data_IF_326707023335
#
_entry.id   IF_326707023335
#
_cell.length_a   1.000
_cell.length_b   1.000
_cell.length_c   1.000
_cell.angle_alpha   90.00
_cell.angle_beta   90.00
_cell.angle_gamma   90.00
#
_symmetry.space_group_name_H-M   'P 1'
#
loop_
_entity.id
_entity.type
_entity.pdbx_description
1 polymer ?
#
# COMPACT_ATOMS: atom_id res chain seq x y z
N UNK A 1 -17.92 19.57 -6.57
CA UNK A 1 -17.69 17.89 -6.48
C UNK A 1 -17.11 17.53 -5.00
N UNK A 2 -17.10 17.17 -4.22
CA UNK A 2 -16.25 16.50 -2.86
C UNK A 2 -15.51 15.61 -2.74
N UNK A 3 -14.32 15.62 -2.62
CA UNK A 3 -12.96 14.11 -3.01
C UNK A 3 -13.11 13.95 -1.73
N UNK A 4 -12.89 12.88 -1.53
CA UNK A 4 -12.76 11.78 -0.30
C UNK A 4 -11.48 10.72 -0.63
N UNK A 5 -10.11 10.70 0.45
CA UNK A 5 -8.99 9.44 0.40
C UNK A 5 -9.70 8.66 1.45
N UNK A 6 -10.34 7.55 1.13
CA UNK A 6 -10.07 6.44 2.22
C UNK A 6 -9.16 5.74 2.79
N UNK A 7 -8.42 6.74 3.32
CA UNK A 7 -6.84 5.89 3.36
C UNK A 7 -6.14 6.77 4.89
N UNK A 8 -5.82 6.25 5.58
CA UNK A 8 -4.67 6.65 6.36
C UNK A 8 -3.13 7.01 5.97
N UNK A 9 -3.07 6.57 5.02
CA UNK A 9 -1.31 6.57 4.28
C UNK A 9 -1.06 8.03 4.45
N UNK A 10 0.10 8.34 4.99
CA UNK A 10 0.54 9.80 4.43
C UNK A 10 0.68 9.89 3.00
N UNK A 11 1.73 8.89 2.52
CA UNK A 11 1.86 9.25 1.32
C UNK A 11 1.02 9.08 -0.13
N UNK A 12 -0.06 8.05 0.32
CA UNK A 12 -1.22 8.46 -0.36
C UNK A 12 -1.90 9.57 -0.33
N UNK A 13 -1.95 10.48 0.95
CA UNK A 13 -2.48 11.95 1.04
C UNK A 13 -1.46 12.58 0.17
N UNK A 14 -0.26 12.61 0.09
CA UNK A 14 0.99 13.19 -0.35
C UNK A 14 0.79 13.06 -2.17
N UNK A 15 1.06 12.36 -2.40
CA UNK A 15 0.01 11.80 -3.90
C UNK A 15 -0.98 12.40 -4.23
N UNK A 16 -2.03 12.60 -3.29
CA UNK A 16 -3.51 12.67 -3.87
C UNK A 16 -3.34 14.04 -3.84
N UNK A 17 -2.91 14.78 -2.89
CA UNK A 17 -2.65 16.42 -2.97
C UNK A 17 -1.64 17.05 -4.45
N UNK A 18 -1.49 16.29 -5.23
CA UNK A 18 -0.92 16.69 -6.26
C UNK A 18 -2.16 16.47 -7.25
N UNK A 19 -2.61 15.77 -7.19
CA UNK A 19 -3.77 15.97 -7.99
C UNK A 19 -5.19 17.06 -7.83
N UNK A 20 -5.24 17.04 -6.61
CA UNK A 20 -6.54 17.85 -5.82
C UNK A 20 -5.87 18.97 -4.91
N UNK A 21 -6.55 20.01 -4.74
CA UNK A 21 -5.55 21.29 -3.58
C UNK A 21 -6.73 20.91 -2.67
N UNK A 22 -7.78 20.14 -2.46
CA UNK A 22 -8.78 19.69 -1.46
C UNK A 22 -9.02 18.69 -1.64
N UNK A 23 -8.96 18.11 -0.54
CA UNK A 23 -9.92 16.49 0.11
C UNK A 23 -9.83 16.31 1.21
N UNK A 24 -10.99 15.41 1.52
CA UNK A 24 -10.99 14.91 2.74
C UNK A 24 -10.55 13.79 3.30
N UNK A 25 -9.85 13.80 4.41
CA UNK A 25 -9.72 12.08 4.94
C UNK A 25 -10.13 11.29 5.55
N UNK A 26 -11.14 10.26 4.96
CA UNK A 26 -11.76 9.62 5.98
C UNK A 26 -11.35 8.34 5.74
N UNK A 27 -10.57 7.61 6.36
CA UNK A 27 -10.67 6.21 6.77
C UNK A 27 -11.41 5.17 7.07
N UNK A 28 -11.66 4.35 6.74
CA UNK A 28 -12.59 2.68 7.00
C UNK A 28 -11.99 2.46 7.56
N UNK A 29 -12.43 1.41 8.71
CA UNK A 29 -12.27 0.45 9.61
C UNK A 29 -13.24 -0.52 8.88
N UNK A 30 -12.28 -1.34 8.00
CA UNK A 30 -13.03 -2.57 7.57
C UNK A 30 -12.40 -4.19 7.80
N UNK A 31 -12.87 -4.90 7.82
CA UNK A 31 -11.86 -6.32 7.67
C UNK A 31 -11.87 -6.86 6.36
N UNK A 32 -10.43 -6.76 6.09
CA UNK A 32 -10.09 -6.89 4.91
C UNK A 32 -9.73 -7.91 4.66
N UNK A 33 -10.79 -9.24 4.48
CA UNK A 33 -10.70 -10.70 3.91
C UNK A 33 -10.45 -10.73 2.45
N UNK A 34 -9.47 -11.24 2.17
CA UNK A 34 -9.66 -11.56 0.53
C UNK A 34 -9.48 -13.21 0.56
N UNK A 35 -10.38 -13.47 -0.36
CA UNK A 35 -10.44 -14.92 -0.88
C UNK A 35 -9.25 -15.14 -2.30
N UNK A 36 -8.88 -14.27 -2.95
CA UNK A 36 -7.95 -14.12 -4.19
C UNK A 36 -6.64 -14.51 -3.61
N UNK A 37 -5.79 -15.54 -4.43
CA UNK A 37 -4.02 -15.64 -4.44
C UNK A 37 -3.38 -14.96 -5.48
N UNK A 38 -4.41 -14.51 -6.61
CA UNK A 38 -3.43 -13.70 -7.45
C UNK A 38 -3.30 -12.34 -7.15
N UNK A 39 -2.00 -11.80 -7.05
CA UNK A 39 -1.67 -10.18 -6.45
C UNK A 39 -2.64 -9.46 -7.26
N UNK A 40 -2.94 -9.14 -8.09
CA UNK A 40 -3.59 -8.49 -8.86
C UNK A 40 -5.22 -8.53 -8.71
N UNK A 41 -5.70 -9.18 -8.22
CA UNK A 41 -7.12 -9.34 -7.90
C UNK A 41 -7.14 -9.38 -6.46
N UNK A 42 -6.10 -9.73 -5.71
CA UNK A 42 -6.11 -9.23 -3.86
C UNK A 42 -5.98 -7.66 -3.62
N UNK A 43 -5.12 -7.24 -4.36
CA UNK A 43 -5.22 -5.24 -4.10
C UNK A 43 -5.98 -4.55 -4.65
N UNK A 44 -6.97 -5.17 -5.92
CA UNK A 44 -8.16 -4.20 -6.69
C UNK A 44 -9.05 -5.26 -5.37
N UNK A 45 -9.50 -5.90 -5.14
CA UNK A 45 -10.38 -6.40 -3.96
C UNK A 45 -10.47 -5.80 -2.55
N UNK A 46 -8.86 -5.54 -2.32
CA UNK A 46 -8.83 -4.95 -0.72
C UNK A 46 -8.88 -3.71 -1.17
N UNK A 47 -8.36 -2.55 -1.93
CA UNK A 47 -9.27 -1.30 -2.41
C UNK A 47 -10.55 -1.28 -2.50
N UNK A 48 -11.42 -2.25 -3.22
CA UNK A 48 -12.51 -1.97 -3.29
C UNK A 48 -13.33 -2.29 -1.74
N UNK A 49 -13.07 -2.94 -0.77
CA UNK A 49 -12.95 -3.33 0.64
C UNK A 49 -13.01 -1.74 0.92
N UNK A 50 -11.86 -1.06 1.42
CA UNK A 50 -11.74 -0.08 1.78
C UNK A 50 -13.29 1.04 1.69
N UNK A 51 -13.49 0.94 0.24
CA UNK A 51 -14.57 1.82 0.36
C UNK A 51 -16.00 1.51 0.50
N UNK A 52 -16.13 0.20 1.23
CA UNK A 52 -17.04 -0.46 1.22
C UNK A 52 -18.25 0.65 2.55
N UNK A 53 -17.65 0.95 3.38
CA UNK A 53 -18.96 1.29 4.43
C UNK A 53 -18.78 2.91 4.10
N UNK A 54 -18.69 3.88 2.92
CA UNK A 54 -19.12 4.98 2.98
C UNK A 54 -20.40 5.41 3.01
N UNK A 55 -21.18 6.02 3.38
CA UNK A 55 -22.34 6.04 3.15
C UNK A 55 -23.14 6.45 1.61
N UNK A 56 -23.76 5.77 0.65
CA UNK A 56 -23.50 5.47 -0.55
C UNK A 56 -24.55 7.00 -1.00
N UNK A 57 -25.25 7.71 -0.21
CA UNK A 57 -26.45 8.88 -0.42
C UNK A 57 -25.18 9.75 -1.35
N UNK A 58 -24.37 9.98 -0.93
CA UNK A 58 -23.12 11.33 -1.64
C UNK A 58 -23.42 10.84 -3.11
N UNK A 59 -24.42 11.27 -3.99
CA UNK A 59 -23.99 11.05 -5.45
C UNK A 59 -23.23 12.23 -6.02
N UNK A 60 -22.58 13.01 -5.27
CA UNK A 60 -21.98 14.11 -6.10
C UNK A 60 -19.94 13.93 -5.43
N UNK A 61 -19.70 12.67 -4.89
CA UNK A 61 -18.60 12.35 -4.32
C UNK A 61 -17.53 11.65 -5.00
N UNK A 62 -16.17 12.36 -5.33
CA UNK A 62 -15.43 11.03 -5.41
C UNK A 62 -15.07 10.71 -4.60
N UNK A 63 -14.96 9.03 -4.30
CA UNK A 63 -13.86 8.47 -3.17
C UNK A 63 -12.95 7.69 -3.89
N UNK A 64 -11.91 7.42 -3.26
CA UNK A 64 -10.93 7.07 -3.60
C UNK A 64 -9.93 6.19 -2.47
N UNK A 65 -9.76 5.01 -2.85
CA UNK A 65 -9.04 4.27 -1.84
C UNK A 65 -8.09 3.73 -2.91
N UNK A 66 -7.42 2.82 -2.14
CA UNK A 66 -5.93 1.91 -2.65
C UNK A 66 -5.30 0.56 -1.52
N UNK A 67 -5.09 0.08 -2.24
CA UNK A 67 -4.41 -1.41 -1.21
C UNK A 67 -2.98 -1.86 -1.92
N UNK A 68 -1.55 -1.99 -1.00
CA UNK A 68 -0.32 -2.10 -1.63
C UNK A 68 -0.08 -3.29 -0.82
N UNK A 69 0.43 -4.65 -1.98
CA UNK A 69 1.10 -5.33 -1.63
C UNK A 69 2.67 -5.58 -2.10
N UNK A 70 3.28 -6.34 -1.42
CA UNK A 70 5.03 -6.71 -1.84
C UNK A 70 4.22 -8.23 -2.53
N UNK A 71 5.01 -8.98 -3.54
CA UNK A 71 4.83 -10.25 -3.87
C UNK A 71 6.37 -10.60 -4.24
N UNK A 72 7.02 -11.84 -3.93
CA UNK A 72 8.28 -12.60 -4.37
C UNK A 72 8.04 -14.46 -4.16
N UNK A 73 7.80 -14.54 -5.46
CA UNK A 73 7.88 -16.29 -5.56
C UNK A 73 7.00 -16.89 -4.61
N UNK A 74 5.24 -16.19 -4.91
CA UNK A 74 4.34 -16.96 -4.33
C UNK A 74 4.06 -16.45 -3.01
N UNK A 75 4.52 -15.81 -2.30
CA UNK A 75 4.61 -15.27 -0.95
C UNK A 75 3.70 -13.61 -1.42
N UNK A 76 3.22 -13.42 -0.43
CA UNK A 76 2.68 -12.30 -0.15
C UNK A 76 3.57 -11.24 1.09
N UNK A 77 4.15 -9.90 1.28
CA UNK A 77 4.35 -9.29 2.27
C UNK A 77 3.94 -8.27 2.44
N UNK A 78 2.82 -8.29 3.41
CA UNK A 78 1.74 -6.69 4.02
C UNK A 78 2.85 -6.40 4.81
N UNK A 79 2.10 -5.57 5.66
CA UNK A 79 2.71 -4.78 6.90
C UNK A 79 3.32 -5.82 7.76
N UNK A 80 4.85 -5.33 8.08
CA UNK A 80 5.20 -6.62 8.86
C UNK A 80 4.30 -6.64 10.68
N UNK A 81 3.91 -7.20 11.66
CA UNK A 81 3.19 -7.11 12.68
C UNK A 81 4.17 -6.90 14.11
N UNK A 82 5.79 -6.72 13.80
CA UNK A 82 6.48 -5.90 14.70
C UNK A 82 8.27 -6.51 13.61
N UNK A 83 9.03 -6.01 14.55
CA UNK A 83 10.73 -5.87 14.41
C UNK A 83 11.14 -6.94 13.65
N UNK A 84 10.66 -7.87 14.69
CA UNK A 84 11.31 -9.67 14.12
C UNK A 84 10.84 -10.00 12.81
N UNK A 85 9.78 -9.63 12.05
CA UNK A 85 9.19 -9.48 10.95
C UNK A 85 9.28 -8.94 10.06
N UNK A 86 9.75 -7.71 10.52
CA UNK A 86 10.26 -6.87 9.61
C UNK A 86 11.48 -6.70 8.52
N UNK A 87 12.29 -7.51 9.80
CA UNK A 87 14.17 -7.93 9.52
C UNK A 87 13.81 -8.97 8.63
N UNK A 88 12.71 -10.17 8.73
CA UNK A 88 12.64 -11.40 8.14
C UNK A 88 12.34 -10.64 6.32
N UNK A 89 11.13 -10.28 6.88
CA UNK A 89 11.02 -9.37 5.38
C UNK A 89 12.13 -8.95 4.45
N UNK A 90 12.71 -8.10 5.14
CA UNK A 90 13.94 -7.48 4.53
C UNK A 90 15.16 -8.42 3.90
N UNK A 91 15.25 -9.26 5.09
CA UNK A 91 16.32 -10.59 4.78
C UNK A 91 15.80 -11.50 3.33
N UNK A 92 14.51 -11.69 3.40
CA UNK A 92 14.12 -12.91 2.57
C UNK A 92 13.88 -11.90 0.59
N UNK A 93 13.99 -10.32 1.25
CA UNK A 93 14.21 -9.45 -0.52
C UNK A 93 15.02 -9.20 -0.55
N UNK A 94 16.15 -9.09 0.08
CA UNK A 94 17.74 -8.71 0.33
C UNK A 94 18.71 -9.24 -1.40
N UNK A 95 18.75 -7.98 -1.71
CA UNK A 95 19.73 -8.54 -2.90
C UNK A 95 18.94 -9.46 -4.33
N UNK A 96 17.49 -9.14 -4.54
CA UNK A 96 17.12 -10.00 -5.18
C UNK A 96 16.07 -8.65 -5.51
N UNK A 97 15.41 -9.36 -6.54
CA UNK A 97 13.98 -8.72 -7.12
C UNK A 97 12.98 -9.29 -6.87
N UNK A 98 11.77 -7.94 -6.51
CA UNK A 98 10.31 -8.85 -6.54
C UNK A 98 9.67 -7.78 -6.95
N UNK A 99 8.16 -7.80 -6.60
CA UNK A 99 7.37 -7.20 -7.07
C UNK A 99 6.13 -6.33 -6.33
N UNK A 100 5.79 -5.27 -6.85
CA UNK A 100 5.32 -4.33 -5.86
C UNK A 100 3.55 -3.98 -6.68
N UNK A 101 2.49 -4.41 -6.13
CA UNK A 101 1.50 -4.01 -7.10
C UNK A 101 0.80 -3.30 -5.66
N UNK A 102 -0.08 -2.26 -6.48
CA UNK A 102 -0.69 -1.12 -5.75
C UNK A 102 -2.23 -1.31 -6.69
N UNK A 103 -3.33 -2.14 -5.74
CA UNK A 103 -4.39 -1.79 -6.45
C UNK A 103 -5.52 -0.11 -5.87
N UNK A 104 -5.87 0.50 -6.80
CA UNK A 104 -6.83 1.34 -6.36
C UNK A 104 -8.57 1.06 -6.86
N UNK A 105 -9.29 1.63 -5.87
CA UNK A 105 -10.64 1.66 -6.18
C UNK A 105 -11.70 2.98 -6.13
N UNK A 106 -12.17 3.29 -6.80
CA UNK A 106 -12.71 4.74 -6.98
C UNK A 106 -13.97 4.46 -7.57
N UNK A 107 -14.82 5.23 -6.21
CA UNK A 107 -16.51 5.13 -6.41
C UNK A 107 -16.59 6.89 -6.83
N UNK A 108 -17.76 7.00 -8.03
CA UNK A 108 -18.05 7.99 -8.23
C UNK A 108 -19.23 7.69 -8.98
N UNK A 109 -20.57 8.47 -8.68
CA UNK A 109 -21.85 8.46 -9.31
C UNK A 109 -22.44 7.17 -9.54
N UNK A 110 -22.25 6.45 -8.24
CA UNK A 110 -22.98 5.20 -7.75
C UNK A 110 -22.51 3.74 -8.85
N UNK A 111 -21.17 4.07 -9.28
CA UNK A 111 -20.24 3.00 -10.02
C UNK A 111 -18.80 3.07 -9.15
N UNK A 112 -18.83 1.31 -9.02
CA UNK A 112 -17.00 1.83 -8.75
C UNK A 112 -16.02 0.99 -9.61
N UNK A 113 -15.09 1.97 -10.00
CA UNK A 113 -13.88 1.50 -10.62
C UNK A 113 -12.84 0.46 -9.99
N UNK A 114 -12.20 -0.15 -11.16
CA UNK A 114 -10.85 -0.80 -9.99
C UNK A 114 -10.08 -0.96 -11.15
N UNK A 115 -8.89 -0.68 -10.58
CA UNK A 115 -7.69 -1.54 -11.64
C UNK A 115 -6.32 -1.00 -10.39
N UNK A 116 -5.32 -1.55 -11.15
CA UNK A 116 -3.87 -2.07 -10.54
C UNK A 116 -2.73 -1.68 -11.57
N UNK A 117 -2.21 -1.15 -10.73
CA UNK A 117 -0.32 -1.28 -11.26
C UNK A 117 0.76 -1.85 -10.84
N UNK A 118 1.59 -1.91 -11.22
CA UNK A 118 3.14 -3.18 -11.11
C UNK A 118 4.38 -2.92 -11.09
N UNK A 119 5.02 -2.61 -10.58
CA UNK A 119 6.16 -2.17 -10.93
C UNK A 119 7.64 -2.93 -9.80
N UNK A 120 8.58 -3.54 -10.81
CA UNK A 120 9.42 -4.55 -10.12
C UNK A 120 10.74 -3.32 -9.36
N UNK A 121 10.90 -4.16 -8.31
CA UNK A 121 12.16 -3.33 -7.28
C UNK A 121 13.02 -4.24 -7.17
N UNK A 122 14.14 -3.73 -7.74
CA UNK A 122 15.72 -4.66 -7.23
C UNK A 122 16.51 -4.41 -6.08
N UNK A 123 16.43 -4.75 -5.10
CA UNK A 123 17.51 -4.42 -4.10
C UNK A 123 19.13 -4.68 -4.02
N UNK A 124 19.37 -3.75 -3.80
CA UNK A 124 20.77 -3.77 -3.54
C UNK A 124 21.14 -5.20 -2.40
N UNK A 125 22.64 -5.71 -2.00
CA UNK A 125 22.86 -6.28 -0.93
C UNK A 125 23.16 -5.24 0.76
N UNK A 126 22.10 -5.50 1.16
CA UNK A 126 22.05 -4.73 2.41
C UNK A 126 23.08 -5.95 3.08
N UNK A 127 23.59 -5.18 3.86
CA UNK A 127 23.97 -5.72 5.57
C UNK A 127 23.53 -6.34 6.70
N UNK A 128 23.56 -6.93 7.67
CA UNK A 128 22.46 -7.10 8.67
C UNK A 128 22.19 -5.63 9.44
N UNK A 129 23.19 -5.04 9.83
CA UNK A 129 23.46 -3.62 10.07
C UNK A 129 22.65 -2.80 9.58
N UNK A 130 22.51 -2.62 8.14
CA UNK A 130 21.59 -2.08 7.64
C UNK A 130 20.19 -1.97 7.78
N UNK A 131 20.11 -3.74 7.76
CA UNK A 131 18.48 -4.09 8.41
C UNK A 131 18.43 -3.58 9.32
N UNK A 132 19.22 -4.02 10.94
CA UNK A 132 19.32 -3.55 11.85
C UNK A 132 18.45 -1.93 12.00
N UNK A 133 19.70 -1.17 11.63
CA UNK A 133 19.51 0.65 11.61
C UNK A 133 17.75 0.94 11.04
N UNK A 134 17.76 0.29 10.32
CA UNK A 134 16.33 0.95 8.98
C UNK A 134 15.07 0.38 9.78
N UNK A 135 15.30 -0.94 10.35
CA UNK A 135 14.04 -1.60 11.21
C UNK A 135 13.78 -0.78 12.75
N UNK A 136 15.23 -0.42 13.32
CA UNK A 136 14.91 0.24 14.62
C UNK A 136 14.20 1.64 14.48
N UNK A 137 14.75 2.18 13.03
CA UNK A 137 14.25 3.61 12.40
C UNK A 137 12.36 3.60 12.99
N UNK A 138 11.91 2.60 12.88
CA UNK A 138 10.63 2.71 12.75
C UNK A 138 9.90 2.76 11.58
N UNK A 139 10.33 3.39 10.60
CA UNK A 139 9.61 3.65 9.38
C UNK A 139 9.33 2.29 8.59
N UNK A 140 9.30 1.65 8.95
CA UNK A 140 9.39 0.15 7.70
C UNK A 140 7.83 -0.45 8.66
N UNK A 141 7.85 -0.37 9.82
CA UNK A 141 6.71 -0.54 9.84
C UNK A 141 5.10 -0.63 9.39
N UNK A 142 5.04 0.53 8.53
CA UNK A 142 3.84 0.93 7.98
C UNK A 142 3.51 0.32 6.71
N UNK A 143 4.56 -0.18 6.15
CA UNK A 143 4.51 -0.13 4.71
C UNK A 143 4.43 -2.13 4.14
N UNK A 144 4.06 -2.13 3.41
CA UNK A 144 4.18 -3.21 2.72
C UNK A 144 5.42 -3.66 2.20
N UNK A 145 5.95 -5.60 2.62
CA UNK A 145 7.44 -5.41 2.67
C UNK A 145 8.44 -5.20 3.54
N UNK A 146 8.23 -4.13 4.42
CA UNK A 146 8.94 -3.20 5.00
C UNK A 146 9.74 -2.24 4.84
N UNK A 147 9.16 -1.58 4.00
CA UNK A 147 10.76 -0.73 3.35
C UNK A 147 9.74 0.50 2.65
N UNK A 148 10.35 1.74 2.11
CA UNK A 148 9.70 2.47 1.29
C UNK A 148 11.11 2.93 0.44
N UNK A 149 10.44 3.11 -0.76
CA UNK A 149 11.39 3.82 -2.15
C UNK A 149 11.87 4.70 -1.61
N UNK A 150 11.73 5.47 -0.50
CA UNK A 150 11.68 6.88 -0.29
C UNK A 150 12.55 7.16 0.91
N UNK A 151 13.50 7.93 1.21
CA UNK A 151 14.63 8.40 2.20
C UNK A 151 15.88 7.29 2.91
N UNK A 152 16.13 7.01 3.23
CA UNK A 152 17.83 6.20 3.40
C UNK A 152 17.24 5.21 2.92
N UNK A 153 16.05 4.56 2.95
CA UNK A 153 16.10 3.00 2.10
C UNK A 153 16.45 3.32 0.52
N UNK A 154 16.15 4.46 -0.16
CA UNK A 154 16.29 4.35 -1.71
C UNK A 154 18.07 4.09 -1.80
N UNK A 155 18.83 4.15 -1.20
CA UNK A 155 20.02 3.97 -1.46
C UNK A 155 20.44 2.56 -2.01
N UNK A 156 19.21 1.66 -1.50
CA UNK A 156 19.40 0.19 -1.28
C UNK A 156 18.73 -0.16 -2.72
N UNK A 157 17.92 0.38 -3.17
CA UNK A 157 16.98 -0.11 -4.28
C UNK A 157 17.68 0.35 -5.88
#
# INVERSE_FOLDING_TARGET
MKVILASNSPRRRELLSEIFEEFEILPQNVIEKCKYTRPDLIVKSLAKIKLGNLPIEKKECLIISADTIVYKDGKIYGKPKDKSQAKEFLRELNGDKHLVYTGVAIYFNGKIYSFFDRSAVLFNRLSEEDIEEDVNGGLPMDKAGAYGVQGRFAAFI
#
